data_IF_741212608390
#
_entry.id   IF_741212608390
#
_cell.length_a   1.000
_cell.length_b   1.000
_cell.length_c   1.000
_cell.angle_alpha   90.00
_cell.angle_beta   90.00
_cell.angle_gamma   90.00
#
_symmetry.space_group_name_H-M   'P 1'
#
loop_
_entity.id
_entity.type
_entity.pdbx_description
1 polymer ?
#
# COMPACT_ATOMS: atom_id res chain seq x y z
N UNK A 1 -5.11 22.33 -0.03
CA UNK A 1 -6.29 21.78 -1.24
C UNK A 1 -6.34 20.07 -0.39
N UNK A 2 -7.57 19.27 -0.75
CA UNK A 2 -7.53 18.23 -0.73
C UNK A 2 -6.94 17.51 -2.23
N UNK A 3 -5.98 16.52 -1.90
CA UNK A 3 -5.89 16.07 -3.37
C UNK A 3 -6.88 14.82 -4.19
N UNK A 4 -7.28 15.17 -5.10
CA UNK A 4 -8.07 13.56 -5.53
C UNK A 4 -7.09 13.16 -7.02
N UNK A 5 -7.14 12.02 -6.88
CA UNK A 5 -6.46 11.88 -8.89
C UNK A 5 -6.76 10.30 -8.66
N UNK A 6 -7.12 10.31 -10.35
CA UNK A 6 -7.12 8.76 -10.58
C UNK A 6 -6.33 8.18 -11.55
N UNK A 7 -5.76 7.45 -11.51
CA UNK A 7 -4.16 6.38 -12.37
C UNK A 7 -5.13 5.72 -12.61
N UNK A 8 -4.80 5.79 -14.42
CA UNK A 8 -4.95 4.56 -15.33
C UNK A 8 -3.97 3.74 -15.86
N UNK A 9 -3.85 2.07 -15.66
CA UNK A 9 -3.48 1.30 -16.00
C UNK A 9 -3.72 0.60 -17.41
N UNK A 10 -3.46 -0.07 -17.69
CA UNK A 10 -4.23 -1.47 -19.00
C UNK A 10 -4.59 -2.39 -18.28
N UNK A 11 -4.87 -2.65 -17.18
CA UNK A 11 -5.99 -3.56 -16.55
C UNK A 11 -6.49 -3.11 -15.23
N UNK A 12 -5.90 -1.90 -14.50
CA UNK A 12 -6.44 -0.93 -13.87
C UNK A 12 -6.86 0.05 -13.59
N UNK A 13 -7.76 0.58 -12.42
CA UNK A 13 -7.21 2.00 -11.81
C UNK A 13 -6.99 2.35 -10.56
N UNK A 14 -6.64 3.22 -10.16
CA UNK A 14 -6.56 3.67 -8.78
C UNK A 14 -7.19 4.86 -8.79
N UNK A 15 -7.49 5.00 -7.36
CA UNK A 15 -8.04 6.45 -6.87
C UNK A 15 -7.22 6.68 -5.78
N UNK A 16 -6.72 7.97 -5.42
CA UNK A 16 -5.96 8.69 -4.79
C UNK A 16 -6.53 9.84 -4.01
N UNK A 17 -6.77 9.91 -2.54
CA UNK A 17 -7.30 11.25 -1.86
C UNK A 17 -6.57 11.09 -1.08
N UNK A 18 -6.22 12.64 -0.51
CA UNK A 18 -5.63 13.22 0.03
C UNK A 18 -6.01 14.34 0.83
N UNK A 19 -6.25 14.79 2.40
CA UNK A 19 -6.46 15.58 2.53
C UNK A 19 -5.98 16.18 3.93
N UNK A 20 -5.19 16.99 4.34
CA UNK A 20 -4.69 17.66 5.71
C UNK A 20 -5.78 18.33 6.70
N UNK A 21 -6.94 18.29 6.11
CA UNK A 21 -7.90 18.89 6.78
C UNK A 21 -8.79 17.68 7.61
N UNK A 22 -8.68 16.76 7.32
CA UNK A 22 -9.47 15.23 8.48
C UNK A 22 -8.61 15.52 9.79
N UNK A 23 -9.67 16.06 10.87
CA UNK A 23 -9.48 15.90 12.20
C UNK A 23 -8.95 14.26 12.76
N UNK A 24 -7.84 14.26 13.46
CA UNK A 24 -8.13 12.55 13.37
C UNK A 24 -7.74 11.28 12.25
N UNK A 25 -6.98 12.36 11.50
CA UNK A 25 -6.72 11.30 9.98
C UNK A 25 -6.24 9.90 10.22
N UNK A 26 -5.18 9.90 11.75
CA UNK A 26 -4.47 8.13 11.47
C UNK A 26 -5.16 7.26 11.28
N UNK A 27 -6.51 7.02 12.19
CA UNK A 27 -7.17 5.43 12.07
C UNK A 27 -8.28 6.27 11.05
N UNK A 28 -8.31 7.17 10.10
CA UNK A 28 -9.20 6.87 8.99
C UNK A 28 -8.58 6.78 7.97
N UNK A 29 -6.91 6.50 7.94
CA UNK A 29 -5.92 6.04 6.62
C UNK A 29 -6.51 5.24 6.01
N UNK A 30 -6.60 4.13 5.13
CA UNK A 30 -7.01 3.10 4.31
C UNK A 30 -6.46 2.66 3.11
N UNK A 31 -6.25 1.85 3.19
CA UNK A 31 -6.22 1.16 1.68
C UNK A 31 -6.65 -0.02 1.57
N UNK A 32 -7.24 0.39 -0.06
CA UNK A 32 -8.50 -1.31 -0.67
C UNK A 32 -8.09 -1.51 -1.86
N UNK A 33 -8.15 -2.88 -2.15
CA UNK A 33 -7.86 -3.55 -3.24
C UNK A 33 -9.22 -4.03 -4.13
N UNK A 34 -9.75 -3.80 -4.78
CA UNK A 34 -10.88 -4.41 -5.28
C UNK A 34 -10.80 -5.30 -6.43
N UNK A 35 -10.74 -6.88 -6.28
CA UNK A 35 -10.17 -7.77 -7.11
C UNK A 35 -11.44 -8.56 -7.89
N UNK A 36 -11.25 -9.24 -9.54
CA UNK A 36 -12.26 -10.08 -9.51
C UNK A 36 -12.38 -11.00 -8.73
N UNK A 37 -11.76 -11.54 -7.80
CA UNK A 37 -11.99 -13.09 -6.92
C UNK A 37 -11.34 -12.45 -5.75
N UNK A 38 -11.87 -11.12 -4.89
CA UNK A 38 -12.26 -10.71 -3.88
C UNK A 38 -11.39 -9.05 -3.77
N UNK A 39 -11.47 -9.07 -2.57
CA UNK A 39 -11.52 -7.68 -1.83
C UNK A 39 -10.25 -7.25 -0.89
N UNK A 40 -9.73 -6.98 -0.51
CA UNK A 40 -8.38 -7.11 0.46
C UNK A 40 -8.31 -5.46 0.68
N UNK A 41 -8.89 -4.91 1.94
CA UNK A 41 -9.22 -3.78 2.70
C UNK A 41 -8.27 -3.50 4.14
N UNK A 42 -7.07 -2.62 3.73
CA UNK A 42 -6.14 -2.49 5.34
C UNK A 42 -6.87 -0.66 5.76
N UNK A 43 -7.38 -1.06 6.43
CA UNK A 43 -7.82 0.15 7.71
C UNK A 43 -7.99 -0.08 9.03
N UNK A 44 -7.88 0.34 9.94
CA UNK A 44 -6.46 1.83 9.85
C UNK A 44 -4.93 0.90 9.30
N UNK A 45 -4.45 1.38 8.69
CA UNK A 45 -2.99 1.75 7.86
C UNK A 45 -2.47 0.85 9.29
N UNK A 46 -2.13 1.82 10.34
CA UNK A 46 -1.39 1.95 11.20
C UNK A 46 -2.03 2.32 12.82
N UNK A 47 -2.34 0.97 13.79
CA UNK A 47 -1.56 -0.36 13.31
C UNK A 47 -2.57 -0.95 12.06
N UNK A 48 -1.98 -1.44 11.43
CA UNK A 48 -2.64 -2.45 10.48
C UNK A 48 -3.84 -3.29 10.50
N UNK A 49 -5.36 -3.20 10.10
CA UNK A 49 -6.30 -4.46 10.29
C UNK A 49 -6.21 -4.62 8.65
N UNK A 50 -6.19 -5.59 8.18
CA UNK A 50 -6.05 -6.05 7.36
C UNK A 50 -7.29 -7.12 7.31
N UNK A 51 -8.17 -6.59 6.22
CA UNK A 51 -9.41 -7.67 6.24
C UNK A 51 -9.54 -8.27 4.39
N UNK A 52 -9.47 -9.71 4.29
CA UNK A 52 -9.84 -10.17 2.93
C UNK A 52 -11.25 -10.62 3.03
N UNK A 53 -11.75 -10.83 2.00
CA UNK A 53 -13.30 -10.68 1.71
C UNK A 53 -13.24 -12.08 0.34
N UNK A 54 -12.66 -13.38 0.22
CA UNK A 54 -12.63 -14.12 -0.78
C UNK A 54 -13.99 -14.35 -1.39
N UNK A 55 -14.04 -14.69 -2.93
CA UNK A 55 -15.00 -15.46 -3.69
C UNK A 55 -14.97 -16.81 -3.71
N UNK A 56 -13.86 -17.29 -3.49
CA UNK A 56 -13.44 -18.83 -3.43
C UNK A 56 -12.26 -18.95 -2.44
N UNK A 57 -11.73 -20.15 -1.96
CA UNK A 57 -10.60 -20.00 -0.98
C UNK A 57 -9.45 -19.86 -1.93
N UNK A 58 -8.24 -19.47 -0.96
CA UNK A 58 -7.29 -19.09 -2.28
C UNK A 58 -5.79 -19.58 -0.86
N UNK A 59 -4.92 -20.65 -1.21
CA UNK A 59 -3.60 -20.46 -0.65
C UNK A 59 -4.30 -21.04 0.90
N UNK A 60 -3.97 -20.28 1.97
CA UNK A 60 -4.10 -20.34 3.34
C UNK A 60 -5.44 -19.75 3.73
N UNK A 61 -5.92 -19.00 2.79
CA UNK A 61 -7.25 -18.26 3.03
C UNK A 61 -8.49 -18.77 2.66
N UNK A 62 -9.66 -18.41 3.43
CA UNK A 62 -10.67 -19.31 3.55
C UNK A 62 -11.53 -18.57 2.13
N UNK A 63 -13.02 -18.68 1.77
CA UNK A 63 -13.85 -18.38 1.03
C UNK A 63 -14.80 -17.13 2.03
N UNK A 64 -14.63 -15.89 1.89
CA UNK A 64 -15.52 -14.88 2.61
C UNK A 64 -14.55 -14.65 3.28
N UNK A 65 -15.27 -13.22 4.28
CA UNK A 65 -14.41 -12.18 5.19
C UNK A 65 -13.59 -13.01 5.91
N UNK A 66 -12.56 -12.65 6.14
CA UNK A 66 -11.41 -12.89 7.09
C UNK A 66 -10.68 -12.27 8.04
N UNK A 67 -10.29 -11.51 9.04
CA UNK A 67 -9.18 -11.16 9.04
C UNK A 67 -7.37 -11.54 9.28
N UNK A 68 -6.60 -10.63 8.85
CA UNK A 68 -5.61 -11.35 8.64
C UNK A 68 -4.58 -10.66 9.75
N UNK A 69 -3.89 -11.31 10.52
CA UNK A 69 -3.45 -11.14 11.33
C UNK A 69 -1.77 -10.54 11.08
N UNK A 70 -0.76 -10.04 11.28
CA UNK A 70 0.52 -9.43 10.77
C UNK A 70 1.53 -9.24 12.06
N UNK A 71 2.80 -9.72 12.55
CA UNK A 71 3.26 -9.08 13.40
C UNK A 71 3.31 -7.47 13.62
N UNK A 72 3.46 -6.99 14.40
CA UNK A 72 3.63 -5.18 15.14
C UNK A 72 4.76 -5.26 13.92
N UNK A 73 4.43 -3.71 13.66
CA UNK A 73 5.86 -3.10 12.73
C UNK A 73 6.28 -2.07 13.37
N UNK A 74 7.04 -1.46 13.31
CA UNK A 74 8.42 -0.71 13.91
C UNK A 74 8.63 0.01 12.24
N UNK A 75 8.26 1.40 11.93
CA UNK A 75 8.17 1.98 10.90
C UNK A 75 9.74 2.45 10.88
N UNK A 76 10.38 2.30 9.92
CA UNK A 76 11.58 2.64 9.54
C UNK A 76 12.60 1.64 9.40
N UNK A 77 12.34 0.99 10.30
CA UNK A 77 13.59 -0.34 11.02
C UNK A 77 13.93 -1.34 9.41
N UNK A 78 13.14 -1.49 9.23
CA UNK A 78 13.11 -2.72 8.33
C UNK A 78 13.42 -2.50 6.94
N UNK A 79 13.46 -1.34 6.80
CA UNK A 79 13.97 -0.09 5.49
C UNK A 79 14.97 0.43 5.45
N UNK A 80 15.89 0.17 7.34
CA UNK A 80 17.23 0.60 7.62
C UNK A 80 18.10 -0.58 7.30
N UNK A 81 16.80 -1.69 7.95
CA UNK A 81 17.48 -2.91 7.95
C UNK A 81 18.34 -3.79 6.10
N UNK A 82 16.82 -3.31 5.48
CA UNK A 82 17.58 -3.87 4.05
C UNK A 82 18.18 -2.67 3.72
N UNK A 83 18.36 -1.17 3.32
CA UNK A 83 19.19 -0.87 3.25
C UNK A 83 20.88 -0.96 2.97
N UNK A 84 20.80 -1.42 4.73
CA UNK A 84 22.17 -1.55 5.47
C UNK A 84 22.35 -3.07 4.29
N UNK A 85 21.98 -3.80 4.40
CA UNK A 85 21.88 -5.41 3.63
C UNK A 85 22.84 -4.87 1.77
N UNK A 86 21.85 -4.08 1.82
CA UNK A 86 22.45 -3.82 0.25
C UNK A 86 23.32 -2.99 -0.09
N UNK A 87 23.61 -1.97 0.83
CA UNK A 87 25.11 -1.58 1.11
C UNK A 87 26.27 -2.50 1.34
N UNK A 88 25.87 -3.17 1.97
CA UNK A 88 27.15 -4.15 2.46
C UNK A 88 27.14 -5.75 0.89
N UNK A 89 26.38 -5.64 0.35
CA UNK A 89 26.54 -6.41 -1.27
C UNK A 89 25.87 -7.78 -0.42
N UNK A 90 25.02 -7.08 0.70
CA UNK A 90 24.51 -9.18 0.96
C UNK A 90 23.12 -9.31 0.38
N UNK A 91 22.70 -8.63 0.54
CA UNK A 91 20.94 -8.80 -1.12
C UNK A 91 20.83 -7.82 -1.89
N UNK A 92 20.00 -7.51 -2.88
CA UNK A 92 19.53 -6.87 -3.27
C UNK A 92 18.54 -5.61 -2.71
N UNK A 93 17.80 -4.39 -3.08
CA UNK A 93 17.18 -4.02 -2.72
C UNK A 93 15.62 -4.71 -2.83
N UNK A 94 14.92 -4.85 -2.02
CA UNK A 94 12.91 -5.73 -2.62
C UNK A 94 12.39 -4.73 -3.70
N UNK A 95 12.92 -3.27 -3.46
CA UNK A 95 12.23 -2.57 -4.86
C UNK A 95 13.32 -2.14 -5.50
N UNK A 96 13.64 -2.14 -6.89
CA UNK A 96 14.27 -1.41 -7.55
C UNK A 96 14.61 0.01 -7.51
N UNK A 97 15.72 0.44 -7.57
CA UNK A 97 15.96 2.35 -8.03
C UNK A 97 15.36 3.25 -9.23
N UNK A 98 14.61 2.12 -9.96
CA UNK A 98 14.42 2.33 -11.30
C UNK A 98 12.19 2.25 -11.17
N UNK A 99 11.87 1.21 -9.72
CA UNK A 99 10.55 1.16 -9.76
C UNK A 99 10.88 2.35 -8.61
N UNK A 100 11.46 3.22 -7.83
CA UNK A 100 11.30 4.24 -6.90
C UNK A 100 11.10 5.13 -7.81
N UNK A 101 11.71 5.61 -8.82
CA UNK A 101 12.13 6.36 -9.80
C UNK A 101 10.38 6.75 -10.64
N UNK A 102 10.02 5.32 -10.53
CA UNK A 102 8.63 5.41 -12.08
C UNK A 102 7.59 5.76 -10.24
N UNK A 103 7.43 5.33 -9.36
CA UNK A 103 6.78 5.79 -8.30
C UNK A 103 6.93 7.44 -8.08
N UNK A 104 7.77 7.88 -7.54
CA UNK A 104 8.06 9.28 -7.19
C UNK A 104 7.72 10.14 -8.71
N UNK A 105 7.80 10.04 -10.08
CA UNK A 105 7.73 10.29 -11.33
C UNK A 105 5.83 10.53 -10.94
N UNK A 106 5.16 9.04 -10.90
CA UNK A 106 3.89 8.54 -10.52
C UNK A 106 3.19 9.67 -9.67
N UNK A 107 3.51 9.83 -8.32
CA UNK A 107 3.24 11.03 -7.48
C UNK A 107 3.35 12.17 -7.26
N UNK A 108 4.38 13.10 -8.13
CA UNK A 108 4.43 14.01 -8.99
C UNK A 108 3.71 14.29 -9.69
N UNK A 109 3.33 13.65 -10.34
CA UNK A 109 2.30 13.74 -11.78
C UNK A 109 1.01 13.98 -11.16
N UNK A 110 0.57 13.00 -9.88
CA UNK A 110 -0.84 12.71 -9.49
C UNK A 110 -1.21 14.29 -8.49
N UNK A 111 0.13 14.69 -8.21
CA UNK A 111 0.14 16.60 -7.53
C UNK A 111 0.21 17.45 -8.20
N UNK A 112 -0.30 17.49 -9.27
CA UNK A 112 -0.21 18.40 -11.21
C UNK A 112 1.34 18.88 -11.01
N UNK A 113 2.48 18.24 -10.33
CA UNK A 113 3.59 19.03 -10.70
C UNK A 113 4.13 18.04 -11.89
N UNK A 114 4.61 18.37 -13.02
CA UNK A 114 5.54 17.53 -14.21
C UNK A 114 6.80 17.72 -14.02
#
# INVERSE_FOLDING_TARGET
>A
PPLLAVLEFDRARAVLFNTALQAGSTPQRSFEVLGTKGTATLAPIEPGKLIFNLTDAAGPYKKGSQEISFPAYKRYVDDFTELAAAVRGEQPLTVSLDEELLVAETVLRACGMS
#
